data_IF_935055083685
#
_entry.id   IF_935055083685
#
_cell.length_a   1.000
_cell.length_b   1.000
_cell.length_c   1.000
_cell.angle_alpha   90.00
_cell.angle_beta   90.00
_cell.angle_gamma   90.00
#
_symmetry.space_group_name_H-M   'P 1'
#
loop_
_entity.id
_entity.type
_entity.pdbx_description
1 polymer ?
#
# COMPACT_ATOMS: atom_id res chain seq x y z
N UNK A 1 4.37 10.12 52.60
CA UNK A 1 4.06 10.54 51.52
C UNK A 1 5.25 10.78 50.45
N UNK A 2 6.33 11.00 51.39
CA UNK A 2 7.78 11.96 50.38
C UNK A 2 8.04 10.85 49.47
N UNK A 3 8.01 9.39 49.80
CA UNK A 3 8.25 8.37 48.45
C UNK A 3 7.86 8.37 47.52
N UNK A 4 6.51 8.21 47.83
CA UNK A 4 6.13 8.43 46.66
C UNK A 4 6.02 9.47 45.01
N UNK A 5 6.48 10.73 45.32
CA UNK A 5 7.12 11.86 44.67
C UNK A 5 8.27 11.64 44.17
N UNK A 6 9.16 11.03 45.11
CA UNK A 6 10.68 10.74 44.27
C UNK A 6 10.99 9.46 43.24
N UNK A 7 9.69 8.35 43.56
CA UNK A 7 9.30 7.46 42.65
C UNK A 7 8.74 7.95 41.12
N UNK A 8 7.90 8.97 41.00
CA UNK A 8 7.38 9.73 40.14
C UNK A 8 8.27 10.39 39.07
N UNK A 9 9.54 11.29 40.26
CA UNK A 9 10.42 11.74 39.64
C UNK A 9 11.32 11.04 38.67
N UNK A 10 11.83 9.26 39.23
CA UNK A 10 13.08 8.61 38.71
C UNK A 10 11.90 8.20 37.18
N UNK A 11 10.69 8.04 37.12
CA UNK A 11 9.73 7.42 36.37
C UNK A 11 9.73 8.44 35.08
N UNK A 12 9.82 9.93 35.15
CA UNK A 12 10.08 10.73 34.75
C UNK A 12 11.21 11.10 33.98
N UNK A 13 12.19 11.08 34.51
CA UNK A 13 13.74 10.67 34.24
C UNK A 13 13.75 9.52 33.36
N UNK A 14 13.57 8.28 33.67
CA UNK A 14 14.14 7.34 32.95
C UNK A 14 13.20 7.30 31.64
N UNK A 15 11.62 7.65 31.05
CA UNK A 15 11.28 7.57 29.91
C UNK A 15 11.56 8.96 29.07
N UNK A 16 11.77 9.85 30.01
CA UNK A 16 12.76 11.10 29.11
C UNK A 16 14.44 10.80 28.61
N UNK A 17 14.75 9.98 29.40
CA UNK A 17 16.09 8.89 28.84
C UNK A 17 16.17 8.11 27.97
N UNK A 18 15.24 7.29 28.10
CA UNK A 18 14.65 6.20 27.20
C UNK A 18 13.89 6.78 25.60
N UNK A 19 13.33 8.12 25.47
CA UNK A 19 13.13 8.58 24.46
C UNK A 19 14.06 9.37 24.05
N UNK A 20 15.36 10.03 24.96
CA UNK A 20 16.44 10.42 24.33
C UNK A 20 17.10 9.48 23.88
N UNK A 21 17.48 8.06 24.17
CA UNK A 21 18.23 7.01 23.80
C UNK A 21 17.55 6.99 22.27
N UNK A 22 16.64 6.91 22.40
CA UNK A 22 15.94 6.39 20.80
C UNK A 22 15.73 7.37 20.23
N UNK A 23 15.57 8.30 20.23
CA UNK A 23 15.35 9.93 19.29
C UNK A 23 17.17 9.51 18.74
N UNK A 24 18.34 9.38 19.78
CA UNK A 24 19.63 9.37 19.62
C UNK A 24 19.56 8.12 18.43
N UNK A 25 19.22 7.11 18.49
CA UNK A 25 19.26 5.67 17.34
C UNK A 25 18.87 5.92 15.97
N UNK A 26 17.54 6.59 16.45
CA UNK A 26 17.05 7.02 14.96
C UNK A 26 17.97 8.09 14.29
N UNK A 27 18.65 9.28 15.26
CA UNK A 27 19.49 10.20 14.38
C UNK A 27 21.24 9.40 13.73
N UNK A 28 21.18 8.01 14.31
CA UNK A 28 22.65 7.20 14.46
C UNK A 28 21.76 7.09 13.44
N UNK A 29 20.68 5.70 12.96
CA UNK A 29 20.53 5.41 11.62
C UNK A 29 20.34 6.21 10.45
N UNK A 30 19.84 7.21 11.03
CA UNK A 30 19.61 8.10 9.77
C UNK A 30 20.95 8.68 9.06
N UNK A 31 21.67 8.77 10.01
CA UNK A 31 23.37 9.59 9.86
C UNK A 31 24.30 8.28 9.13
N UNK A 32 23.61 6.74 9.08
CA UNK A 32 24.56 5.58 8.89
C UNK A 32 23.96 5.29 7.36
N UNK A 33 22.34 5.31 7.53
CA UNK A 33 21.71 4.36 6.38
C UNK A 33 20.85 5.25 5.54
N UNK A 34 20.51 4.66 4.19
CA UNK A 34 18.90 5.21 3.65
C UNK A 34 18.37 3.69 3.70
N UNK A 35 17.17 4.72 4.14
CA UNK A 35 16.02 3.88 4.83
C UNK A 35 15.19 3.66 3.82
N UNK A 36 14.71 2.43 3.14
CA UNK A 36 13.74 2.54 2.10
C UNK A 36 12.48 1.34 2.12
N UNK A 37 11.28 1.55 1.71
CA UNK A 37 10.55 0.65 1.85
C UNK A 37 10.66 -0.74 0.37
N UNK A 38 10.62 -1.77 0.68
CA UNK A 38 10.57 -2.37 -0.14
C UNK A 38 8.64 -3.00 -0.92
N UNK A 39 8.83 -2.42 -2.47
CA UNK A 39 7.21 -2.86 -3.06
C UNK A 39 6.70 -3.76 -2.92
N UNK A 40 5.16 -3.74 -2.30
CA UNK A 40 4.21 -4.64 -1.53
C UNK A 40 4.84 -5.48 -0.40
N UNK A 41 5.40 -5.15 0.43
CA UNK A 41 6.01 -5.07 1.95
C UNK A 41 5.92 -4.50 2.55
N UNK A 42 5.74 -4.45 3.95
CA UNK A 42 5.91 -3.64 5.07
C UNK A 42 7.79 -3.70 5.89
N UNK A 43 8.44 -4.32 4.85
CA UNK A 43 9.69 -4.61 4.96
C UNK A 43 10.53 -3.21 5.43
N UNK A 44 11.46 -2.54 5.67
CA UNK A 44 12.21 -1.45 5.55
C UNK A 44 13.73 -2.60 5.46
N UNK A 45 14.31 -2.09 4.30
CA UNK A 45 15.54 -2.09 3.63
C UNK A 45 16.61 -0.60 4.15
N UNK A 46 18.20 -1.31 4.69
CA UNK A 46 18.65 -0.12 4.83
C UNK A 46 20.18 -0.48 3.95
N UNK A 47 20.19 0.91 3.29
CA UNK A 47 21.24 0.98 2.55
C UNK A 47 22.07 1.40 3.00
N UNK A 48 23.92 1.16 3.22
CA UNK A 48 24.38 2.04 3.87
C UNK A 48 24.85 3.60 3.02
N UNK A 49 24.42 4.46 3.37
CA UNK A 49 24.67 6.08 2.11
C UNK A 49 25.88 5.67 0.87
N UNK A 50 26.68 5.27 1.55
CA UNK A 50 27.99 5.15 0.43
C UNK A 50 26.79 4.17 -0.91
N UNK A 51 26.57 3.25 -0.35
CA UNK A 51 26.43 2.04 -1.40
C UNK A 51 24.71 2.81 -2.25
N UNK A 52 23.97 3.49 -1.33
CA UNK A 52 22.70 4.41 -1.89
C UNK A 52 22.98 5.62 -2.61
N UNK A 53 24.01 6.30 -2.65
CA UNK A 53 24.59 7.01 -3.43
C UNK A 53 25.16 6.59 -4.42
N UNK A 54 25.56 5.39 -4.89
CA UNK A 54 26.01 4.72 -5.84
C UNK A 54 24.69 4.32 -6.66
N UNK A 55 23.81 3.80 -6.07
CA UNK A 55 22.66 3.50 -6.44
C UNK A 55 21.94 4.36 -7.46
N UNK A 56 22.00 6.18 -6.57
CA UNK A 56 21.24 6.87 -7.21
C UNK A 56 21.69 7.99 -8.29
N UNK A 57 23.49 7.70 -8.09
CA UNK A 57 24.25 8.27 -9.43
C UNK A 57 23.97 7.27 -10.84
N UNK A 58 23.69 6.18 -10.61
CA UNK A 58 23.58 5.09 -11.88
C UNK A 58 21.81 5.43 -12.09
N UNK A 59 20.80 5.36 -11.47
CA UNK A 59 19.84 6.11 -11.31
C UNK A 59 19.31 7.35 -11.74
N UNK A 60 20.15 8.20 -11.79
CA UNK A 60 20.20 9.37 -12.57
C UNK A 60 20.98 9.48 -13.42
N UNK A 61 21.77 8.99 -14.29
CA UNK A 61 22.38 8.48 -15.14
C UNK A 61 21.43 7.57 -16.43
N UNK A 62 20.62 6.58 -15.78
CA UNK A 62 19.90 6.21 -16.71
C UNK A 62 18.27 6.86 -16.92
N UNK A 63 18.10 7.64 -16.10
CA UNK A 63 17.24 8.46 -16.30
C UNK A 63 17.35 9.89 -17.64
N UNK A 64 18.59 10.30 -17.13
CA UNK A 64 19.28 11.00 -18.09
C UNK A 64 19.18 10.32 -19.56
N UNK A 65 19.51 9.32 -20.18
CA UNK A 65 19.52 8.48 -21.23
C UNK A 65 18.32 8.24 -21.53
N UNK A 66 17.08 8.13 -20.46
CA UNK A 66 16.20 7.83 -20.84
C UNK A 66 14.80 8.87 -21.56
N UNK A 67 14.88 9.97 -20.42
CA UNK A 67 14.68 11.02 -20.86
C UNK A 67 14.86 12.49 -21.66
N UNK A 68 15.70 12.24 -21.95
CA UNK A 68 16.87 13.19 -23.00
C UNK A 68 17.19 14.64 -21.77
N UNK A 69 17.14 14.12 -20.89
CA UNK A 69 17.52 15.40 -19.54
C UNK A 69 18.50 16.57 -19.99
N UNK A 70 18.19 17.55 -19.82
CA UNK A 70 19.36 18.75 -20.54
C UNK A 70 19.39 19.17 -18.81
N UNK A 71 20.72 19.28 -18.41
CA UNK A 71 20.84 20.27 -16.88
C UNK A 71 20.25 21.80 -17.69
N UNK A 72 19.48 22.40 -16.65
CA UNK A 72 18.52 23.74 -16.60
C UNK A 72 20.09 24.15 -16.02
N UNK A 73 20.93 25.28 -16.77
CA UNK A 73 21.92 26.20 -16.40
C UNK A 73 21.25 26.90 -14.94
N UNK A 74 22.36 26.71 -13.90
CA UNK A 74 21.75 27.58 -12.35
C UNK A 74 21.74 28.42 -12.60
N UNK A 75 21.69 29.63 -13.42
CA UNK A 75 22.19 31.04 -13.42
C UNK A 75 21.07 31.89 -14.42
N UNK A 76 20.22 32.59 -13.82
CA UNK A 76 19.51 33.64 -14.57
C UNK A 76 18.30 33.27 -15.31
N UNK A 77 17.08 33.76 -14.82
CA UNK A 77 16.32 34.76 -15.98
C UNK A 77 16.22 33.45 -17.08
N UNK A 78 15.28 32.78 -17.38
CA UNK A 78 14.02 32.17 -18.33
C UNK A 78 12.68 32.69 -17.50
N UNK A 79 12.67 34.33 -17.62
CA UNK A 79 11.49 34.66 -17.77
C UNK A 79 10.30 34.09 -18.46
N UNK A 80 9.51 32.24 -18.42
CA UNK A 80 8.51 32.00 -17.95
C UNK A 80 7.74 33.07 -16.87
N UNK A 81 6.88 34.01 -17.35
CA UNK A 81 6.01 35.11 -16.14
C UNK A 81 5.45 34.28 -15.16
N UNK A 82 5.84 33.14 -14.78
CA UNK A 82 5.12 32.97 -13.17
C UNK A 82 5.71 33.63 -12.21
N UNK A 83 4.51 34.27 -11.90
CA UNK A 83 4.72 35.20 -10.46
C UNK A 83 5.79 34.92 -9.38
N UNK A 84 5.97 35.97 -8.97
CA UNK A 84 7.09 36.09 -7.70
C UNK A 84 6.67 34.86 -6.98
N UNK A 85 5.44 34.63 -6.80
CA UNK A 85 5.13 32.94 -5.85
C UNK A 85 5.24 31.96 -6.24
N UNK A 86 5.74 31.88 -7.40
CA UNK A 86 5.64 30.53 -7.79
C UNK A 86 7.62 30.47 -8.46
N UNK A 87 8.22 31.06 -8.22
CA UNK A 87 9.76 31.19 -8.49
C UNK A 87 10.60 30.33 -7.90
N UNK A 88 9.83 29.24 -6.52
CA UNK A 88 11.01 28.85 -5.86
C UNK A 88 10.56 26.93 -6.41
N UNK A 89 9.89 26.88 -7.41
CA UNK A 89 9.34 25.49 -8.10
C UNK A 89 10.34 24.14 -8.33
N UNK A 90 11.41 23.78 -7.01
CA UNK A 90 10.90 22.71 -7.33
C UNK A 90 9.78 22.18 -6.36
N UNK A 91 9.07 22.16 -7.24
CA UNK A 91 7.63 21.52 -6.88
C UNK A 91 7.80 20.15 -6.27
N UNK A 92 8.63 19.47 -7.10
CA UNK A 92 8.94 18.01 -6.82
C UNK A 92 10.36 17.65 -6.54
N UNK A 93 10.97 16.71 -5.64
CA UNK A 93 12.00 15.91 -5.52
C UNK A 93 11.99 14.64 -6.33
N UNK A 94 12.98 14.75 -6.89
CA UNK A 94 13.45 13.24 -7.89
C UNK A 94 13.65 11.53 -6.72
N UNK A 95 12.94 11.17 -6.60
CA UNK A 95 13.47 9.75 -5.24
C UNK A 95 13.40 8.81 -6.19
N UNK A 96 14.89 7.91 -5.71
CA UNK A 96 14.66 6.77 -6.26
C UNK A 96 13.90 5.44 -5.47
N UNK A 97 13.78 4.28 -5.84
CA UNK A 97 12.77 3.44 -5.24
C UNK A 97 13.51 1.93 -5.83
N UNK A 98 14.32 0.85 -5.21
CA UNK A 98 14.90 0.04 -5.89
C UNK A 98 13.71 -1.20 -6.37
N UNK A 99 13.68 -1.58 -7.40
CA UNK A 99 12.57 -2.81 -8.25
C UNK A 99 13.35 -3.56 -8.91
N UNK A 100 13.60 -5.18 -8.22
CA UNK A 100 14.46 -5.75 -8.62
C UNK A 100 15.89 -5.37 -8.79
N UNK A 101 16.10 -5.70 -10.06
CA UNK A 101 17.80 -5.16 -10.61
C UNK A 101 17.46 -3.80 -10.71
N UNK A 102 16.20 -2.67 -10.91
CA UNK A 102 16.55 -1.88 -11.48
C UNK A 102 16.10 -0.96 -10.34
N UNK A 103 16.31 0.18 -10.64
CA UNK A 103 15.89 1.79 -9.77
C UNK A 103 15.20 2.69 -10.78
N UNK A 104 13.98 2.38 -9.76
CA UNK A 104 12.72 3.41 -10.63
C UNK A 104 12.91 5.17 -9.77
N UNK A 105 12.52 5.77 -10.75
CA UNK A 105 12.60 7.39 -10.54
C UNK A 105 11.19 7.56 -10.13
N UNK A 106 10.51 8.53 -8.95
CA UNK A 106 9.18 8.95 -8.65
C UNK A 106 9.65 10.37 -8.26
N UNK A 107 8.40 11.37 -8.93
CA UNK A 107 8.41 12.64 -8.49
C UNK A 107 8.06 12.75 -7.25
N UNK A 108 8.34 13.43 -5.89
CA UNK A 108 7.74 13.28 -4.70
C UNK A 108 7.35 15.06 -4.44
N UNK A 109 6.21 15.39 -4.53
CA UNK A 109 6.36 16.83 -4.22
C UNK A 109 6.38 17.59 -2.52
N UNK A 110 7.56 18.58 -2.85
CA UNK A 110 8.59 18.98 -2.02
C UNK A 110 7.32 19.71 -1.05
N UNK A 111 6.49 20.32 -1.12
CA UNK A 111 5.60 20.44 0.03
C UNK A 111 4.14 19.47 -0.35
N UNK A 112 4.48 18.05 0.84
CA UNK A 112 3.42 17.04 0.91
C UNK A 112 2.12 17.54 1.63
N UNK A 113 1.30 18.28 0.66
CA UNK A 113 -0.16 18.45 0.62
C UNK A 113 -0.50 16.75 0.34
N UNK A 114 -1.38 16.40 1.53
CA UNK A 114 -1.97 15.16 1.20
C UNK A 114 -2.66 14.90 0.65
N UNK A 115 -2.50 15.12 -1.17
CA UNK A 115 -3.43 14.53 -2.18
C UNK A 115 -3.85 12.74 -1.16
N UNK A 116 -5.43 13.11 -0.94
CA UNK A 116 -6.52 11.79 -0.47
C UNK A 116 -6.63 11.20 -1.67
N UNK A 117 -5.86 10.32 -2.22
CA UNK A 117 -6.60 9.26 -2.75
C UNK A 117 -8.17 8.38 -2.41
N UNK A 118 -8.66 9.17 -3.28
CA UNK A 118 -10.36 8.82 -3.07
C UNK A 118 -9.98 7.57 -3.56
N UNK A 119 -11.38 6.18 -3.01
CA UNK A 119 -10.83 5.20 -3.32
C UNK A 119 -11.89 4.59 -4.52
N UNK A 120 -10.91 3.93 -5.58
CA UNK A 120 -11.49 3.71 -6.72
C UNK A 120 -11.80 2.18 -6.88
N UNK A 121 -11.60 1.55 -5.70
CA UNK A 121 -11.68 0.11 -5.87
C UNK A 121 -12.62 -0.40 -5.84
N UNK A 122 -13.87 0.33 -5.58
CA UNK A 122 -15.08 -0.30 -5.84
C UNK A 122 -15.57 -0.58 -7.47
N UNK A 123 -15.48 0.61 -7.98
CA UNK A 123 -15.53 0.81 -9.36
C UNK A 123 -15.44 -0.42 -10.44
N UNK A 124 -13.96 -1.43 -10.15
CA UNK A 124 -13.85 -2.47 -10.74
C UNK A 124 -14.57 -3.82 -10.37
N UNK A 125 -15.36 -3.76 -9.16
CA UNK A 125 -16.12 -4.90 -8.59
C UNK A 125 -17.25 -4.79 -9.20
N UNK A 126 -17.88 -3.70 -9.20
CA UNK A 126 -19.33 -2.89 -9.64
C UNK A 126 -19.09 -3.28 -11.36
N UNK A 127 -18.35 -2.80 -12.13
CA UNK A 127 -18.20 -2.83 -13.28
C UNK A 127 -18.02 -4.88 -14.04
N UNK A 128 -17.34 -5.38 -13.25
CA UNK A 128 -17.08 -7.21 -13.29
C UNK A 128 -18.42 -7.69 -13.10
N UNK A 129 -19.13 -7.70 -12.07
CA UNK A 129 -20.17 -7.66 -11.92
C UNK A 129 -21.36 -7.51 -12.91
N UNK A 130 -21.31 -6.43 -13.25
CA UNK A 130 -22.40 -6.08 -14.46
C UNK A 130 -21.75 -6.77 -15.72
N UNK A 131 -20.42 -6.64 -16.17
CA UNK A 131 -20.14 -7.78 -17.22
C UNK A 131 -20.37 -9.32 -17.00
N UNK A 132 -20.08 -9.94 -15.82
CA UNK A 132 -20.57 -11.27 -15.42
C UNK A 132 -21.66 -11.92 -15.87
N UNK A 133 -22.85 -10.70 -14.59
CA UNK A 133 -24.19 -11.11 -14.97
C UNK A 133 -24.52 -11.01 -16.97
N UNK A 134 -23.93 -10.46 -17.35
CA UNK A 134 -24.34 -10.13 -18.71
C UNK A 134 -24.46 -11.05 -19.72
N UNK A 135 -22.67 -11.69 -19.51
CA UNK A 135 -22.16 -13.12 -20.04
C UNK A 135 -21.68 -14.15 -19.48
N UNK A 136 -22.63 -14.57 -18.49
CA UNK A 136 -22.69 -16.01 -17.83
C UNK A 136 -22.79 -17.14 -18.87
N UNK A 137 -23.71 -17.28 -19.88
CA UNK A 137 -23.35 -18.09 -21.07
C UNK A 137 -22.69 -18.08 -22.25
N UNK A 138 -21.69 -17.25 -22.12
CA UNK A 138 -20.40 -16.79 -23.26
C UNK A 138 -19.50 -17.39 -22.71
N UNK A 139 -18.26 -18.17 -23.14
CA UNK A 139 -17.21 -18.58 -23.00
C UNK A 139 -16.31 -16.69 -22.86
N UNK A 140 -15.58 -16.99 -21.79
CA UNK A 140 -14.97 -15.89 -21.36
C UNK A 140 -13.05 -15.93 -22.07
N UNK A 141 -12.60 -15.00 -22.67
CA UNK A 141 -11.47 -15.20 -23.31
C UNK A 141 -10.87 -13.56 -22.73
N UNK A 142 -9.81 -14.14 -22.05
CA UNK A 142 -9.16 -12.81 -21.16
C UNK A 142 -7.83 -12.88 -21.62
N UNK A 143 -7.18 -11.62 -21.70
CA UNK A 143 -5.84 -11.10 -21.83
C UNK A 143 -5.10 -10.14 -20.45
N UNK A 144 -4.43 -10.78 -19.76
CA UNK A 144 -3.91 -9.80 -19.31
C UNK A 144 -2.50 -9.58 -19.35
N UNK A 145 -2.12 -8.38 -19.63
CA UNK A 145 -0.80 -7.61 -20.02
C UNK A 145 -0.59 -6.63 -19.00
N UNK A 146 0.62 -6.20 -19.34
CA UNK A 146 1.69 -4.98 -18.25
C UNK A 146 2.75 -4.15 -19.88
N UNK A 147 1.84 -2.86 -19.45
CA UNK A 147 2.59 -1.83 -20.40
C UNK A 147 4.07 -1.41 -20.28
N UNK A 148 4.72 -1.76 -21.01
CA UNK A 148 5.73 -1.48 -20.29
C UNK A 148 6.29 0.01 -20.64
N UNK A 149 6.93 0.54 -19.48
CA UNK A 149 7.28 2.21 -19.22
C UNK A 149 6.06 2.71 -19.56
N UNK A 150 4.68 2.69 -19.73
CA UNK A 150 3.92 3.43 -20.35
C UNK A 150 3.95 4.95 -19.98
N UNK A 151 4.90 5.86 -18.45
CA UNK A 151 4.77 6.71 -18.17
C UNK A 151 5.35 7.64 -19.08
N UNK A 152 6.60 6.67 -19.32
CA UNK A 152 7.86 7.37 -20.24
C UNK A 152 7.38 7.15 -21.75
N UNK A 153 6.61 6.34 -22.28
CA UNK A 153 6.30 6.65 -23.64
C UNK A 153 5.13 7.07 -23.51
N UNK A 154 4.43 8.27 -22.98
CA UNK A 154 3.49 9.13 -22.74
C UNK A 154 3.61 10.08 -23.71
N UNK A 155 3.14 10.22 -25.20
CA UNK A 155 2.59 11.63 -25.91
C UNK A 155 2.12 12.37 -25.37
N UNK A 156 3.02 13.40 -25.34
CA UNK A 156 2.53 14.77 -24.35
C UNK A 156 1.66 15.54 -25.24
N UNK A 157 1.56 15.15 -26.02
CA UNK A 157 1.29 16.61 -27.78
C UNK A 157 0.06 15.65 -28.01
N UNK A 158 -0.46 14.40 -27.72
CA UNK A 158 -1.25 13.52 -27.97
C UNK A 158 -2.04 13.66 -26.94
N UNK A 159 -1.52 13.17 -25.55
CA UNK A 159 -2.20 13.83 -23.77
C UNK A 159 -3.14 15.23 -24.22
N UNK A 160 -2.10 16.06 -24.63
CA UNK A 160 -2.94 17.43 -24.37
C UNK A 160 -4.32 17.57 -25.42
N UNK A 161 -4.17 17.27 -26.60
CA UNK A 161 -5.20 17.31 -27.22
C UNK A 161 -6.49 16.21 -26.66
N UNK A 162 -6.11 15.35 -26.63
CA UNK A 162 -7.09 14.20 -25.66
C UNK A 162 -7.79 15.23 -24.12
N UNK A 163 -7.23 15.50 -23.60
CA UNK A 163 -7.89 16.65 -22.39
C UNK A 163 -8.37 17.95 -22.56
N UNK A 164 -7.81 18.76 -24.00
CA UNK A 164 -8.27 19.45 -24.85
C UNK A 164 -9.98 18.96 -24.64
N UNK A 165 -9.71 17.67 -25.70
CA UNK A 165 -11.37 17.03 -26.44
C UNK A 165 -12.15 16.90 -25.49
N UNK A 166 -11.21 16.38 -23.84
CA UNK A 166 -12.57 15.81 -22.70
C UNK A 166 -13.10 17.00 -22.14
N UNK A 167 -12.45 18.42 -22.07
CA UNK A 167 -13.12 19.23 -21.48
C UNK A 167 -13.70 20.64 -21.97
N UNK A 168 -13.82 20.50 -23.59
CA UNK A 168 -14.71 20.49 -24.83
C UNK A 168 -15.58 19.70 -24.91
N UNK A 169 -15.69 17.86 -24.61
CA UNK A 169 -16.41 17.64 -25.20
C UNK A 169 -16.99 16.49 -23.96
N UNK A 170 -18.20 16.43 -23.84
CA UNK A 170 -18.83 15.19 -22.77
C UNK A 170 -19.08 13.90 -23.18
N UNK A 171 -17.87 13.40 -24.59
CA UNK A 171 -18.06 12.00 -25.04
C UNK A 171 -16.87 11.73 -25.67
N UNK A 172 -16.29 10.99 -24.69
CA UNK A 172 -15.01 10.19 -25.05
C UNK A 172 -15.77 8.84 -25.89
N UNK A 173 -15.07 8.58 -26.89
CA UNK A 173 -15.52 7.96 -27.81
C UNK A 173 -15.61 5.88 -27.38
N UNK A 174 -16.79 5.19 -27.14
CA UNK A 174 -16.65 4.43 -26.77
C UNK A 174 -16.01 2.88 -27.35
N UNK A 175 -14.95 2.60 -27.45
CA UNK A 175 -13.91 1.95 -28.21
C UNK A 175 -14.89 0.39 -28.49
N UNK A 176 -15.22 0.15 -29.42
CA UNK A 176 -15.83 -0.96 -30.48
C UNK A 176 -15.06 -2.18 -29.78
N UNK A 177 -16.31 -3.09 -29.39
CA UNK A 177 -15.98 -4.53 -28.85
C UNK A 177 -15.21 -5.38 -29.80
N UNK A 178 -13.92 -5.16 -29.69
CA UNK A 178 -13.05 -6.48 -29.96
C UNK A 178 -13.64 -7.89 -30.08
N UNK A 179 -13.82 -8.52 -31.26
CA UNK A 179 -14.57 -9.84 -31.68
C UNK A 179 -13.14 -10.85 -31.03
N UNK A 180 -12.03 -10.51 -31.89
CA UNK A 180 -11.26 -11.49 -31.46
C UNK A 180 -9.66 -11.81 -30.57
N UNK A 181 -9.91 -12.25 -29.92
CA UNK A 181 -9.04 -11.60 -28.61
C UNK A 181 -7.17 -12.27 -28.81
N UNK A 182 -7.32 -13.02 -29.95
CA UNK A 182 -5.73 -12.72 -31.14
C UNK A 182 -5.34 -11.51 -31.72
N UNK A 183 -6.13 -11.01 -32.23
CA UNK A 183 -6.02 -9.84 -33.45
C UNK A 183 -5.72 -8.38 -31.80
N UNK A 184 -6.74 -8.27 -31.13
CA UNK A 184 -6.39 -7.28 -29.45
C UNK A 184 -4.68 -8.11 -28.79
N UNK A 185 -4.70 -8.95 -28.78
CA UNK A 185 -3.57 -9.21 -28.37
C UNK A 185 -2.12 -8.89 -29.22
N UNK A 186 -2.09 -9.25 -30.27
CA UNK A 186 -1.86 -9.08 -32.00
C UNK A 186 -1.25 -7.41 -31.56
N UNK A 187 -2.35 -6.58 -32.26
CA UNK A 187 -1.98 -5.11 -31.75
C UNK A 187 -1.32 -4.42 -30.77
N UNK A 188 -1.75 -4.97 -29.53
CA UNK A 188 -1.27 -4.42 -27.95
C UNK A 188 0.33 -4.89 -27.96
N UNK A 189 0.78 -6.08 -28.61
CA UNK A 189 2.16 -6.46 -28.46
C UNK A 189 2.81 -5.80 -29.61
N UNK A 190 2.34 -5.45 -30.53
CA UNK A 190 2.85 -4.57 -31.61
C UNK A 190 3.13 -3.46 -31.91
N UNK A 191 2.50 -3.00 -30.78
CA UNK A 191 1.86 -0.90 -30.17
C UNK A 191 0.65 -0.89 -31.15
N UNK A 192 0.16 0.07 -29.82
CA UNK A 192 -1.33 0.50 -30.52
C UNK A 192 -0.81 1.74 -31.43
N UNK A 193 -1.47 1.63 -32.62
CA UNK A 193 -1.64 2.84 -33.09
C UNK A 193 -1.92 4.36 -32.98
N UNK A 194 -0.54 5.20 -32.71
CA UNK A 194 -0.35 6.30 -32.80
C UNK A 194 0.14 6.23 -30.90
N UNK A 195 0.30 5.39 -30.34
CA UNK A 195 0.34 5.87 -28.57
C UNK A 195 1.75 5.33 -28.14
N UNK A 196 2.23 4.91 -29.20
CA UNK A 196 3.45 4.14 -28.89
C UNK A 196 3.97 3.29 -27.91
N UNK A 197 3.10 2.89 -27.35
CA UNK A 197 2.66 1.91 -25.99
C UNK A 197 2.32 0.27 -26.62
N UNK A 198 3.34 0.06 -26.05
CA UNK A 198 3.83 -1.38 -26.07
C UNK A 198 3.26 -2.59 -24.80
N UNK A 199 2.87 -3.72 -25.08
CA UNK A 199 2.65 -5.09 -24.12
C UNK A 199 4.33 -5.26 -23.93
N UNK A 200 4.48 -6.10 -22.44
CA UNK A 200 5.19 -7.15 -22.02
C UNK A 200 4.57 -8.60 -22.40
N UNK A 201 5.66 -9.13 -23.37
CA UNK A 201 4.67 -10.20 -23.58
C UNK A 201 5.60 -11.08 -22.54
N UNK A 202 6.44 -11.18 -21.44
CA UNK A 202 6.72 -11.56 -20.73
C UNK A 202 5.52 -12.06 -19.36
N UNK A 203 4.54 -10.63 -18.96
CA UNK A 203 3.99 -10.63 -18.20
C UNK A 203 2.72 -10.55 -18.54
N UNK A 204 2.26 -11.18 -20.23
CA UNK A 204 1.11 -11.45 -20.56
C UNK A 204 0.68 -12.73 -20.11
N UNK A 205 -0.65 -13.04 -20.04
CA UNK A 205 -0.98 -13.72 -19.49
C UNK A 205 -2.88 -13.80 -19.93
N UNK A 206 -2.29 -15.49 -21.15
CA UNK A 206 -3.65 -15.76 -21.80
C UNK A 206 -4.37 -17.04 -21.45
N UNK A 207 -5.73 -17.12 -21.52
CA UNK A 207 -6.70 -18.83 -21.58
C UNK A 207 -7.12 -19.14 -23.23
N UNK A 208 -6.23 -18.44 -23.53
CA UNK A 208 -7.06 -19.01 -24.78
C UNK A 208 -5.87 -19.52 -25.98
N UNK A 209 -5.42 -20.18 -26.77
CA UNK A 209 -4.58 -20.79 -27.82
C UNK A 209 -4.21 -19.61 -28.48
N UNK A 210 -3.40 -19.28 -28.94
CA UNK A 210 -2.23 -18.47 -30.07
C UNK A 210 -1.40 -19.00 -30.74
N UNK A 211 -1.44 -18.68 -31.95
CA UNK A 211 -0.18 -18.43 -33.12
C UNK A 211 0.80 -17.52 -33.23
N UNK A 212 0.88 -16.37 -31.81
CA UNK A 212 1.37 -15.83 -31.79
C UNK A 212 3.16 -16.16 -31.36
N UNK A 213 4.19 -15.89 -32.04
CA UNK A 213 5.03 -16.62 -31.51
C UNK A 213 5.86 -15.90 -30.54
N UNK A 214 5.13 -15.81 -29.40
CA UNK A 214 5.71 -14.98 -28.07
C UNK A 214 6.15 -15.54 -26.80
N UNK A 215 6.84 -15.35 -25.57
CA UNK A 215 6.63 -15.85 -24.65
C UNK A 215 5.53 -15.63 -23.86
N UNK A 216 4.46 -16.06 -23.93
CA UNK A 216 3.20 -15.81 -22.75
C UNK A 216 3.54 -17.00 -22.32
N UNK A 217 2.59 -16.56 -20.62
CA UNK A 217 2.04 -17.30 -19.39
C UNK A 217 1.00 -18.32 -19.74
N UNK A 218 0.66 -19.00 -20.31
CA UNK A 218 -0.64 -20.05 -20.72
C UNK A 218 -1.25 -20.52 -19.44
N UNK A 219 -2.63 -19.88 -19.08
CA UNK A 219 -3.06 -21.08 -18.45
C UNK A 219 -4.75 -21.09 -18.62
N UNK A 220 -4.94 -22.47 -17.97
CA UNK A 220 -5.80 -23.40 -18.07
C UNK A 220 -7.10 -23.10 -18.02
N UNK A 221 -8.43 -23.12 -18.98
CA UNK A 221 -9.63 -22.19 -18.81
C UNK A 221 -10.11 -21.90 -17.59
N UNK A 222 -9.90 -23.08 -16.65
CA UNK A 222 -11.07 -22.67 -15.59
C UNK A 222 -9.58 -22.51 -14.42
N UNK A 223 -8.64 -21.83 -15.20
CA UNK A 223 -7.88 -21.09 -13.94
C UNK A 223 -7.82 -18.97 -13.71
N UNK A 224 -6.78 -18.94 -13.38
CA UNK A 224 -7.24 -17.41 -12.74
C UNK A 224 -6.06 -16.62 -12.99
N UNK A 225 -5.95 -15.26 -13.39
CA UNK A 225 -5.64 -14.57 -13.65
C UNK A 225 -5.42 -13.33 -12.57
N UNK A 226 -4.42 -12.81 -12.15
CA UNK A 226 -4.15 -12.07 -11.08
C UNK A 226 -4.24 -10.66 -11.61
N UNK A 227 -4.95 -9.94 -11.69
CA UNK A 227 -4.72 -8.43 -11.82
C UNK A 227 -5.33 -7.28 -10.71
N UNK A 228 -4.85 -5.95 -10.62
CA UNK A 228 -5.11 -5.13 -9.60
C UNK A 228 -5.26 -5.71 -8.17
N UNK A 229 -4.65 -7.32 -7.70
CA UNK A 229 -5.00 -7.51 -6.41
C UNK A 229 -6.67 -8.18 -6.08
N UNK A 230 -6.82 -8.57 -7.70
CA UNK A 230 -8.00 -9.50 -7.63
C UNK A 230 -7.59 -11.11 -8.05
N UNK A 231 -7.99 -12.29 -8.24
CA UNK A 231 -7.71 -12.86 -8.78
C UNK A 231 -8.95 -13.35 -9.45
N UNK A 232 -8.96 -13.31 -10.94
CA UNK A 232 -9.90 -13.71 -11.74
C UNK A 232 -10.22 -14.84 -12.40
N UNK A 233 -11.45 -15.32 -12.00
CA UNK A 233 -11.46 -16.54 -12.62
C UNK A 233 -12.98 -16.57 -13.96
N UNK A 234 -12.04 -16.78 -15.28
CA UNK A 234 -12.86 -16.25 -16.60
C UNK A 234 -13.84 -17.15 -16.93
N UNK A 235 -13.44 -18.39 -16.38
CA UNK A 235 -14.75 -19.45 -16.71
C UNK A 235 -15.96 -19.12 -15.46
N UNK A 236 -16.00 -19.41 -14.56
CA UNK A 236 -17.00 -19.14 -13.59
C UNK A 236 -17.81 -17.96 -13.31
N UNK A 237 -16.90 -16.67 -14.25
CA UNK A 237 -17.01 -15.19 -13.97
C UNK A 237 -17.35 -14.92 -12.31
N UNK A 238 -16.22 -14.92 -11.50
CA UNK A 238 -15.39 -15.05 -10.22
C UNK A 238 -14.57 -14.02 -10.56
N UNK A 239 -14.75 -13.22 -8.89
CA UNK A 239 -13.65 -12.83 -8.49
C UNK A 239 -12.78 -12.87 -7.22
N UNK A 240 -11.87 -12.59 -6.52
CA UNK A 240 -11.55 -12.98 -5.04
C UNK A 240 -10.31 -11.70 -4.73
N UNK A 241 -10.53 -12.04 -3.74
CA UNK A 241 -9.06 -10.62 -3.53
C UNK A 241 -8.23 -11.91 -3.58
N UNK A 242 -6.94 -11.74 -3.87
CA UNK A 242 -5.71 -12.34 -4.62
C UNK A 242 -4.96 -12.53 -2.81
N UNK A 243 -4.91 -14.04 -2.62
CA UNK A 243 -3.96 -14.20 -1.96
C UNK A 243 -2.10 -14.22 -2.08
N UNK A 244 -1.88 -14.19 -3.16
CA UNK A 244 -0.52 -13.77 -3.00
C UNK A 244 0.18 -12.51 -2.41
N UNK A 245 -0.92 -11.63 -2.32
CA UNK A 245 0.04 -10.53 -1.93
C UNK A 245 0.12 -10.33 -0.08
N UNK A 246 -0.96 -11.58 0.71
CA UNK A 246 -1.54 -11.79 1.50
C UNK A 246 0.22 -12.24 2.54
N UNK A 247 0.39 -13.45 1.89
CA UNK A 247 2.25 -13.69 2.69
C UNK A 247 3.01 -12.83 3.29
N UNK A 248 3.15 -11.84 2.61
CA UNK A 248 3.90 -10.46 3.10
C UNK A 248 3.45 -9.75 4.07
N UNK A 249 2.21 -9.21 3.73
CA UNK A 249 1.45 -8.51 4.94
C UNK A 249 0.98 -9.15 5.99
N UNK A 250 1.60 -8.88 6.80
CA UNK A 250 1.15 -8.68 8.61
C UNK A 250 -0.43 -8.35 8.90
N UNK A 251 -0.87 -7.55 7.53
CA UNK A 251 -2.27 -7.25 7.58
C UNK A 251 -2.82 -8.29 6.17
N UNK A 252 -3.77 -9.05 7.11
CA UNK A 252 -4.51 -9.84 6.22
C UNK A 252 -5.26 -8.91 5.02
N UNK A 253 -5.33 -9.32 3.91
CA UNK A 253 -6.53 -8.57 2.84
C UNK A 253 -7.70 -8.42 3.45
N UNK A 254 -8.34 -7.64 3.84
CA UNK A 254 -9.95 -7.82 4.61
C UNK A 254 -10.61 -8.18 3.56
N UNK A 255 -10.89 -9.32 3.81
CA UNK A 255 -12.63 -9.76 3.41
C UNK A 255 -13.59 -8.47 3.62
N UNK A 256 -13.80 -7.80 2.51
CA UNK A 256 -15.00 -7.12 2.55
C UNK A 256 -16.25 -7.81 3.79
N UNK A 257 -16.23 -8.39 3.43
CA UNK A 257 -17.70 -9.89 4.38
C UNK A 257 -17.36 -10.07 5.17
N UNK A 258 -15.99 -9.59 6.51
CA UNK A 258 -15.83 -10.06 7.41
C UNK A 258 -17.00 -9.90 8.18
N UNK A 259 -17.66 -11.02 8.80
CA UNK A 259 -18.55 -10.77 10.15
C UNK A 259 -17.72 -9.96 11.40
N UNK A 260 -18.78 -9.00 11.76
CA UNK A 260 -18.50 -8.27 13.34
C UNK A 260 -18.01 -9.21 14.17
N UNK A 261 -17.87 -10.39 14.01
CA UNK A 261 -16.60 -11.56 15.22
C UNK A 261 -15.72 -11.40 14.42
N UNK A 262 -15.54 -11.50 13.00
CA UNK A 262 -14.10 -12.34 12.35
C UNK A 262 -13.29 -10.82 12.16
N UNK A 263 -13.98 -9.69 12.01
CA UNK A 263 -13.89 -8.41 12.22
C UNK A 263 -12.59 -8.05 13.40
N UNK A 264 -13.60 -8.53 15.08
CA UNK A 264 -12.82 -8.14 16.36
C UNK A 264 -11.74 -8.78 16.37
N UNK A 265 -11.66 -10.43 15.97
CA UNK A 265 -10.88 -11.87 15.32
C UNK A 265 -9.25 -11.00 15.12
N UNK A 266 -9.40 -10.16 13.73
CA UNK A 266 -8.67 -9.43 13.13
C UNK A 266 -8.00 -8.33 13.70
N UNK A 267 -8.87 -7.66 14.46
CA UNK A 267 -8.11 -6.76 15.31
C UNK A 267 -7.24 -7.53 16.69
N UNK A 268 -7.97 -8.41 17.19
CA UNK A 268 -6.65 -8.96 18.13
C UNK A 268 -5.83 -9.42 18.05
N UNK A 269 -5.77 -10.25 16.23
CA UNK A 269 -4.53 -10.89 16.13
C UNK A 269 -3.50 -9.94 15.67
N UNK A 270 -4.03 -8.76 15.00
CA UNK A 270 -3.10 -7.76 14.70
C UNK A 270 -2.43 -7.01 15.97
N UNK A 271 -3.48 -6.64 17.01
CA UNK A 271 -2.80 -5.56 18.09
C UNK A 271 -1.72 -6.49 18.86
N UNK A 272 -2.18 -7.74 19.18
CA UNK A 272 -1.54 -8.82 20.03
C UNK A 272 0.21 -8.90 18.99
N UNK A 273 0.10 -9.28 17.95
CA UNK A 273 1.12 -8.75 17.47
C UNK A 273 1.87 -7.85 17.22
N UNK A 274 1.48 -6.33 17.31
CA UNK A 274 2.10 -4.89 17.05
C UNK A 274 2.39 -4.55 18.31
N UNK A 275 1.87 -5.16 19.80
CA UNK A 275 2.13 -4.91 21.10
C UNK A 275 2.71 -6.23 21.80
N UNK A 276 2.72 -7.24 21.69
CA UNK A 276 3.23 -8.33 22.47
C UNK A 276 4.66 -7.99 22.77
N UNK A 277 5.80 -8.04 21.99
CA UNK A 277 7.00 -7.58 22.06
C UNK A 277 7.29 -6.58 23.32
N UNK A 278 6.29 -5.44 23.14
CA UNK A 278 6.60 -4.53 24.00
C UNK A 278 5.88 -4.78 25.32
N UNK A 279 4.90 -5.25 25.46
CA UNK A 279 4.25 -5.86 26.29
C UNK A 279 5.13 -7.20 27.12
N UNK A 280 5.78 -7.77 26.19
CA UNK A 280 6.65 -8.96 27.29
C UNK A 280 8.26 -8.14 27.93
N UNK A 281 8.28 -7.20 27.08
CA UNK A 281 9.70 -6.17 27.88
C UNK A 281 9.13 -5.73 29.03
N UNK A 282 7.76 -4.76 29.12
CA UNK A 282 7.44 -4.29 29.93
C UNK A 282 7.10 -5.05 31.26
N UNK A 283 6.00 -6.33 31.09
CA UNK A 283 6.41 -7.28 32.44
C UNK A 283 7.27 -7.55 33.09
N UNK A 284 8.72 -8.01 32.09
CA UNK A 284 10.00 -8.26 33.31
C UNK A 284 11.04 -6.72 33.75
N UNK A 285 10.38 -5.70 33.01
CA UNK A 285 11.22 -4.59 33.72
C UNK A 285 10.33 -4.16 35.08
N UNK A 286 8.88 -4.37 35.16
CA UNK A 286 8.09 -3.64 36.03
C UNK A 286 7.51 -4.67 37.35
N UNK A 287 7.89 -4.30 38.58
CA UNK A 287 7.51 -4.70 39.23
C UNK A 287 6.19 -3.66 40.12
N UNK A 288 5.31 -4.59 40.98
CA UNK A 288 4.47 -3.76 41.87
C UNK A 288 3.04 -3.12 41.08
N UNK A 289 3.05 -1.38 42.22
CA UNK A 289 2.01 -0.78 41.30
C UNK A 289 2.50 -0.51 40.10
N UNK A 290 3.64 -0.05 40.11
CA UNK A 290 4.62 0.04 38.76
C UNK A 290 4.08 -0.49 37.03
N UNK A 291 4.27 -1.58 37.38
CA UNK A 291 3.67 -2.75 36.24
C UNK A 291 2.30 -2.38 35.55
N UNK A 292 1.25 -2.34 36.79
CA UNK A 292 -0.33 -1.60 36.82
C UNK A 292 -0.51 -0.22 35.74
N UNK A 293 0.39 0.40 35.96
CA UNK A 293 0.70 2.09 35.60
C UNK A 293 1.50 1.97 34.26
N UNK A 294 1.95 1.09 34.11
CA UNK A 294 3.18 0.72 32.56
C UNK A 294 2.37 0.38 31.71
N UNK A 295 1.35 -0.68 32.40
CA UNK A 295 0.57 -1.76 31.17
C UNK A 295 -0.56 -0.82 31.02
N UNK A 296 -1.15 -0.17 32.17
CA UNK A 296 -2.51 0.89 31.66
C UNK A 296 -1.76 1.48 30.67
N UNK A 297 -0.93 2.39 30.33
CA UNK A 297 0.01 3.39 29.06
C UNK A 297 -0.28 2.84 28.27
N UNK A 298 0.28 1.00 28.20
CA UNK A 298 0.48 0.73 26.99
C UNK A 298 -0.79 0.38 26.15
N UNK A 299 -1.79 0.06 26.68
CA UNK A 299 -3.18 -0.46 26.80
C UNK A 299 -3.82 0.62 26.44
N UNK A 300 -3.70 1.92 26.80
CA UNK A 300 -4.32 3.45 25.83
C UNK A 300 -3.42 3.57 24.55
N UNK A 301 -2.39 3.21 24.65
CA UNK A 301 -1.17 3.41 23.66
C UNK A 301 -1.69 2.21 22.41
N UNK A 302 -1.73 1.14 22.39
CA UNK A 302 -2.35 0.26 22.18
C UNK A 302 -4.05 0.75 21.19
N UNK A 303 -4.75 1.06 22.43
CA UNK A 303 -6.13 1.41 21.45
C UNK A 303 -5.69 2.49 20.94
N UNK A 304 -5.45 4.08 20.88
CA UNK A 304 -5.28 5.15 19.65
C UNK A 304 -4.99 4.48 18.88
N UNK A 305 -3.61 4.03 18.67
CA UNK A 305 -2.64 3.76 17.37
C UNK A 305 -3.42 2.46 16.34
N UNK A 306 -3.97 1.77 17.05
CA UNK A 306 -4.01 -0.05 16.47
C UNK A 306 -5.88 -0.19 16.34
N UNK A 307 -6.31 -0.28 17.90
CA UNK A 307 -7.75 -0.78 17.87
C UNK A 307 -8.43 0.27 17.41
N UNK A 308 -8.35 1.01 17.68
CA UNK A 308 -9.77 2.53 16.98
C UNK A 308 -9.22 2.68 15.72
N UNK A 309 -7.97 2.93 15.09
CA UNK A 309 -7.73 2.98 13.52
C UNK A 309 -8.12 1.71 12.48
N UNK A 310 -7.87 0.77 13.34
CA UNK A 310 -8.45 -0.89 12.76
C UNK A 310 -10.18 -0.87 12.90
N UNK A 311 -10.57 -0.86 13.53
CA UNK A 311 -11.83 -0.61 13.93
C UNK A 311 -12.95 0.32 12.70
N UNK A 312 -12.08 1.41 12.39
CA UNK A 312 -12.51 2.44 11.98
C UNK A 312 -12.43 1.76 9.79
N UNK A 313 -11.18 1.14 10.06
CA UNK A 313 -10.59 0.96 8.34
C UNK A 313 -11.68 -0.36 8.16
N UNK A 314 -12.09 -1.34 9.51
CA UNK A 314 -12.85 -2.61 9.02
C UNK A 314 -14.01 -2.69 8.96
N UNK A 315 -14.71 -1.24 9.10
CA UNK A 315 -16.17 -0.79 9.41
C UNK A 315 -16.87 -1.37 10.36
N UNK A 316 -16.25 -1.56 11.67
CA UNK A 316 -16.51 -2.31 12.66
C UNK A 316 -17.81 -1.22 13.19
N UNK A 317 -19.13 -1.74 13.54
CA UNK A 317 -20.33 -0.66 13.92
C UNK A 317 -20.02 -0.76 15.93
N UNK A 318 -19.26 0.37 15.59
CA UNK A 318 -19.21 1.03 17.40
C UNK A 318 -20.36 0.77 18.41
N UNK A 319 -21.83 1.27 17.70
CA UNK A 319 -22.47 1.15 18.35
C UNK A 319 -23.58 -0.37 18.40
N UNK A 320 -23.23 -1.26 17.49
CA UNK A 320 -23.70 -3.08 18.05
C UNK A 320 -23.20 -3.44 19.27
N UNK A 321 -23.82 -4.11 19.90
CA UNK A 321 -23.72 -4.48 21.76
C UNK A 321 -22.56 -5.59 21.80
N UNK A 322 -22.21 -5.79 21.02
CA UNK A 322 -20.79 -6.76 20.81
C UNK A 322 -19.76 -6.48 20.77
N UNK A 323 -19.90 -5.19 19.80
CA UNK A 323 -18.98 -4.40 19.41
C UNK A 323 -17.91 -3.39 20.52
N UNK A 324 -19.33 -2.61 20.99
CA UNK A 324 -19.01 -2.47 22.26
C UNK A 324 -18.11 -2.68 23.17
N UNK A 325 -18.40 -3.83 23.60
CA UNK A 325 -18.17 -4.33 24.94
C UNK A 325 -16.84 -5.07 24.58
N UNK A 326 -16.36 -5.52 23.23
CA UNK A 326 -15.36 -5.53 22.57
C UNK A 326 -14.61 -4.76 22.70
N UNK A 327 -14.72 -3.25 22.34
CA UNK A 327 -13.68 -1.94 22.28
C UNK A 327 -13.49 -1.56 24.57
N UNK A 328 -14.29 -1.97 24.59
CA UNK A 328 -14.43 -1.76 26.63
C UNK A 328 -13.56 -2.84 27.15
N UNK A 329 -13.37 -3.80 26.84
CA UNK A 329 -12.90 -4.89 27.40
C UNK A 329 -11.20 -5.02 27.08
N UNK A 330 -10.69 -4.68 25.44
CA UNK A 330 -9.77 -4.98 24.45
C UNK A 330 -8.55 -4.42 25.54
N UNK A 331 -9.02 -3.52 26.29
CA UNK A 331 -7.85 -2.53 27.06
C UNK A 331 -7.26 -3.61 28.45
N UNK A 332 -8.14 -4.28 28.38
CA UNK A 332 -7.89 -4.74 29.63
C UNK A 332 -7.82 -6.30 29.58
N UNK A 333 -7.75 -7.02 28.29
CA UNK A 333 -7.01 -7.84 27.94
C UNK A 333 -5.33 -7.89 27.16
N UNK A 334 -5.25 -6.83 27.04
CA UNK A 334 -4.18 -6.41 26.95
C UNK A 334 -3.04 -6.52 28.23
N UNK A 335 -3.82 -5.30 29.06
CA UNK A 335 -3.36 -5.21 30.49
C UNK A 335 -3.11 -6.86 31.39
N UNK A 336 -3.75 -7.53 30.95
CA UNK A 336 -3.44 -8.58 31.53
C UNK A 336 -2.79 -9.59 30.43
N UNK A 337 -2.09 -9.31 29.79
CA UNK A 337 -1.15 -9.96 28.73
C UNK A 337 -1.27 -11.20 27.67
N UNK A 338 -2.81 -10.84 27.31
CA UNK A 338 -3.40 -11.66 26.36
C UNK A 338 -4.13 -12.69 26.45
N UNK A 339 -3.53 -12.61 28.03
CA UNK A 339 -4.59 -14.01 28.68
C UNK A 339 -5.84 -14.54 28.41
N UNK A 340 -6.70 -15.26 27.88
CA UNK A 340 -7.72 -15.26 28.29
C UNK A 340 -8.58 -15.59 29.90
N UNK A 341 -7.93 -16.36 30.50
CA UNK A 341 -8.44 -16.90 31.59
C UNK A 341 -8.78 -16.39 32.52
N UNK A 342 -8.83 -15.01 32.75
CA UNK A 342 -9.14 -13.88 33.73
C UNK A 342 -10.41 -13.43 34.12
N UNK A 343 -10.99 -13.37 32.44
CA UNK A 343 -12.37 -12.86 32.86
C UNK A 343 -13.33 -13.59 31.72
N UNK A 344 -14.45 -14.45 32.21
CA UNK A 344 -15.40 -15.19 31.80
C UNK A 344 -16.15 -14.60 30.53
N UNK A 345 -16.53 -13.29 31.05
CA UNK A 345 -17.54 -12.41 30.19
C UNK A 345 -16.18 -12.06 29.05
N UNK A 346 -15.07 -11.78 28.77
CA UNK A 346 -13.97 -11.68 28.02
C UNK A 346 -13.99 -13.14 27.14
N UNK A 347 -13.78 -14.17 27.62
CA UNK A 347 -14.17 -15.54 26.93
C UNK A 347 -15.38 -15.43 26.23
N UNK A 348 -16.29 -15.17 26.47
CA UNK A 348 -17.48 -15.24 25.79
C UNK A 348 -17.33 -13.94 24.60
N UNK A 349 -16.90 -12.86 24.57
CA UNK A 349 -16.63 -11.60 23.27
C UNK A 349 -15.73 -11.88 22.48
N UNK A 350 -14.46 -13.38 23.09
CA UNK A 350 -13.39 -13.65 22.67
C UNK A 350 -13.57 -15.13 22.03
N UNK A 351 -15.42 -15.79 22.00
CA UNK A 351 -15.68 -16.71 21.91
C UNK A 351 -14.78 -18.10 20.82
N UNK A 352 -14.29 -18.68 21.47
CA UNK A 352 -15.03 -20.22 21.61
C UNK A 352 -16.47 -19.76 21.50
#
# INVERSE_FOLDING_TARGET
MRSFNDEMNKKDIFVRLLSAVLDLAIFVTKASFYVTDMRNSNALFFYSKVVWKQIENHGFSELKKLLKLSETEKEGQTSFHLDENDAKCSIFNVRFIPSGNKVRAIMVPSNSRTYKHQKERRFFEDLFSKYAKQNRKKKIYSVRTDLRQCFDHMDHVLLKGIISNIIDCERLPIVEKCTQPVAFLEQILNGIDNYNMVADPLKTVINFKSNLNYPFKFIHMNGYITWNGYDIFPAVLKISASQSNSKTSVVPPFKLYLSSYEKRLTIRKIVRAAVSQRYFILVRLSFGIWKTVVLKKLSWIAYDLYIQPLAKKLNLNPKAYWNRLFMKHIRKWIQQGFKQKSNPKLTYLFNL
#
